data_IF_489082770561
#
_entry.id   IF_489082770561
#
_cell.length_a   1.000
_cell.length_b   1.000
_cell.length_c   1.000
_cell.angle_alpha   90.00
_cell.angle_beta   90.00
_cell.angle_gamma   90.00
#
_symmetry.space_group_name_H-M   'P 1'
#
loop_
_entity.id
_entity.type
_entity.pdbx_description
1 polymer ?
#
# COMPACT_ATOMS: atom_id res chain seq x y z
N UNK A 1 -3.49 13.27 -24.01
CA UNK A 1 -3.62 13.90 -23.12
C UNK A 1 -3.12 12.85 -21.77
N UNK A 2 -1.90 13.24 -21.00
CA UNK A 2 -1.47 13.06 -19.75
C UNK A 2 -2.55 13.70 -18.68
N UNK A 3 -2.92 12.66 -18.24
CA UNK A 3 -3.87 13.34 -16.47
C UNK A 3 -2.10 13.75 -15.63
N UNK A 4 -2.31 14.33 -15.44
CA UNK A 4 -0.88 15.36 -14.66
C UNK A 4 -1.26 14.64 -13.42
N UNK A 5 -0.30 13.94 -12.56
CA UNK A 5 -0.36 13.11 -11.02
C UNK A 5 -0.59 14.23 -10.35
N UNK A 6 -0.62 15.86 -10.74
CA UNK A 6 -0.94 16.95 -9.77
C UNK A 6 -2.17 16.80 -8.67
N UNK A 7 -3.12 16.17 -9.50
CA UNK A 7 -4.19 16.54 -8.75
C UNK A 7 -4.70 14.97 -7.98
N UNK A 8 -4.59 13.92 -7.71
CA UNK A 8 -4.62 12.71 -6.63
C UNK A 8 -4.94 13.47 -5.35
N UNK A 9 -5.90 13.41 -4.90
CA UNK A 9 -6.30 13.83 -3.65
C UNK A 9 -5.01 12.96 -2.61
N UNK A 10 -5.17 12.87 -1.41
CA UNK A 10 -4.57 12.33 -0.73
C UNK A 10 -5.21 11.17 -0.20
N UNK A 11 -6.68 10.82 -0.21
CA UNK A 11 -7.31 9.66 -0.33
C UNK A 11 -7.05 8.80 -1.25
N UNK A 12 -7.35 9.48 -2.73
CA UNK A 12 -7.24 8.64 -3.51
C UNK A 12 -5.56 7.89 -3.62
N UNK A 13 -4.46 9.24 -3.45
CA UNK A 13 -3.34 8.09 -3.60
C UNK A 13 -3.23 6.78 -2.88
N UNK A 14 -3.38 7.35 -1.70
CA UNK A 14 -3.84 5.91 -0.08
C UNK A 14 -4.50 5.14 -0.85
N UNK A 15 -5.68 4.95 -1.32
CA UNK A 15 -6.48 3.88 -1.90
C UNK A 15 -5.93 3.01 -3.53
N UNK A 16 -5.07 3.69 -4.29
CA UNK A 16 -3.99 3.24 -5.24
C UNK A 16 -3.37 2.32 -4.26
N UNK A 17 -2.41 2.77 -3.51
CA UNK A 17 -1.62 2.40 -2.85
C UNK A 17 -1.89 0.94 -2.29
N UNK A 18 -3.18 1.27 -1.89
CA UNK A 18 -3.41 -0.41 -0.72
C UNK A 18 -4.37 -1.30 -2.16
N UNK A 19 -4.89 -0.54 -2.83
CA UNK A 19 -5.25 -1.64 -4.28
C UNK A 19 -4.08 -2.41 -4.51
N UNK A 20 -3.02 -1.60 -4.65
CA UNK A 20 -1.80 -2.67 -5.48
C UNK A 20 -0.78 -3.17 -4.29
N UNK A 21 -1.22 -2.93 -3.09
CA UNK A 21 -0.91 -3.94 -2.01
C UNK A 21 -1.25 -5.33 -2.71
N UNK A 22 -2.99 -4.70 -2.32
CA UNK A 22 -3.74 -5.99 -2.38
C UNK A 22 -3.49 -6.68 -3.62
N UNK A 23 -3.29 -6.53 -5.12
CA UNK A 23 -2.63 -6.87 -5.85
C UNK A 23 -1.57 -7.87 -5.61
N UNK A 24 -0.64 -7.35 -5.45
CA UNK A 24 0.84 -8.03 -4.74
C UNK A 24 0.37 -9.25 -3.81
N UNK A 25 0.09 -8.76 -2.80
CA UNK A 25 -0.83 -9.65 -1.94
C UNK A 25 -1.39 -11.38 -2.55
N UNK A 26 -2.23 -11.03 -3.44
CA UNK A 26 -2.96 -11.94 -4.19
C UNK A 26 -1.67 -13.00 -4.80
N UNK A 27 -0.96 -12.43 -5.13
CA UNK A 27 -0.02 -13.64 -5.78
C UNK A 27 1.15 -13.87 -4.89
N UNK A 28 1.91 -13.01 -4.25
CA UNK A 28 2.82 -13.31 -3.85
C UNK A 28 3.28 -13.62 -1.73
N UNK A 29 1.64 -13.63 -1.68
CA UNK A 29 1.31 -13.27 0.43
C UNK A 29 2.08 -14.55 0.82
N UNK A 30 2.35 -13.91 1.73
CA UNK A 30 2.64 -13.71 3.08
C UNK A 30 3.49 -12.61 2.99
N UNK A 31 3.96 -11.24 2.81
CA UNK A 31 5.12 -10.52 2.73
C UNK A 31 5.09 -9.64 3.64
N UNK A 32 6.08 -8.69 4.35
CA UNK A 32 6.41 -7.41 4.77
C UNK A 32 6.32 -6.44 4.19
N UNK A 33 6.10 -5.19 4.81
CA UNK A 33 5.75 -3.79 4.47
C UNK A 33 7.52 -3.75 3.43
N UNK A 34 8.56 -4.22 4.17
CA UNK A 34 9.79 -3.93 3.26
C UNK A 34 10.01 -4.43 2.02
N UNK A 35 9.30 -5.39 1.89
CA UNK A 35 9.34 -6.42 0.92
C UNK A 35 8.47 -5.94 -0.44
N UNK A 36 7.07 -5.46 -0.02
CA UNK A 36 6.30 -4.48 -0.70
C UNK A 36 6.57 -3.25 -1.23
N UNK A 37 7.51 -2.77 -0.79
CA UNK A 37 7.41 -1.23 -0.96
C UNK A 37 8.38 -1.35 -2.37
N UNK A 38 9.46 -2.29 -2.40
CA UNK A 38 9.79 -1.99 -3.94
C UNK A 38 9.17 -2.54 -4.91
N UNK A 39 7.97 -2.86 -4.94
CA UNK A 39 7.66 -4.18 -5.81
C UNK A 39 6.46 -3.21 -5.72
N UNK A 40 5.88 -1.88 -5.37
CA UNK A 40 4.81 -0.82 -5.54
C UNK A 40 5.27 -0.43 -7.42
N UNK A 41 4.79 -0.15 -7.83
CA UNK A 41 5.27 0.58 -9.44
C UNK A 41 5.35 1.73 -9.81
N UNK A 42 6.23 2.25 -10.47
CA UNK A 42 7.04 3.55 -10.46
C UNK A 42 6.27 4.66 -10.75
N UNK A 43 4.70 4.76 -10.82
CA UNK A 43 3.61 5.65 -11.15
C UNK A 43 3.12 5.59 -9.54
N UNK A 44 2.95 5.12 -8.87
CA UNK A 44 3.10 5.12 -7.10
C UNK A 44 4.08 5.24 -6.25
N UNK A 45 5.38 5.09 -6.59
CA UNK A 45 6.52 5.90 -5.97
C UNK A 45 6.70 7.02 -6.50
N UNK A 46 6.22 7.24 -7.42
CA UNK A 46 6.26 8.81 -7.91
C UNK A 46 5.28 9.56 -7.35
N UNK A 47 4.20 9.43 -6.76
CA UNK A 47 3.04 9.95 -6.59
C UNK A 47 3.52 10.33 -5.21
N UNK A 48 4.44 8.87 -4.71
CA UNK A 48 4.29 9.64 -2.75
C UNK A 48 5.56 10.96 -2.77
N UNK A 49 6.15 11.04 -3.77
CA UNK A 49 7.42 12.66 -3.64
C UNK A 49 6.71 13.67 -3.99
N UNK A 50 4.88 13.66 -3.98
CA UNK A 50 4.17 14.97 -4.02
C UNK A 50 3.15 14.82 -2.90
N UNK A 51 3.48 13.87 -2.48
CA UNK A 51 2.77 14.24 -0.92
C UNK A 51 3.56 14.32 0.64
N UNK A 52 2.65 14.85 1.60
CA UNK A 52 3.20 15.41 3.01
C UNK A 52 3.75 14.04 3.57
N UNK A 53 2.92 12.85 3.55
CA UNK A 53 3.74 12.11 4.44
C UNK A 53 4.53 10.63 3.49
N UNK A 54 6.23 10.90 3.50
CA UNK A 54 6.83 10.43 2.69
C UNK A 54 6.48 8.36 3.02
N UNK A 55 6.23 8.54 1.97
CA UNK A 55 6.05 6.33 1.76
C UNK A 55 7.36 5.49 1.67
N UNK A 56 7.50 5.11 3.57
CA UNK A 56 8.47 4.59 3.96
C UNK A 56 7.60 3.12 4.14
N UNK A 57 8.70 1.73 4.89
CA UNK A 57 8.20 0.93 5.00
C UNK A 57 7.63 1.12 6.20
N UNK A 58 8.15 2.04 7.40
CA UNK A 58 7.14 2.53 8.76
C UNK A 58 5.40 3.34 8.21
N UNK A 59 5.35 3.95 7.61
CA UNK A 59 4.35 4.69 6.66
C UNK A 59 3.37 2.90 6.33
N UNK A 60 4.14 2.22 6.10
CA UNK A 60 2.96 1.48 4.61
C UNK A 60 2.93 0.55 5.78
N UNK A 61 3.60 -0.13 6.87
CA UNK A 61 3.23 -0.16 8.08
C UNK A 61 1.87 -0.30 8.66
N UNK A 62 2.06 1.02 9.14
CA UNK A 62 1.09 1.71 9.85
C UNK A 62 -0.47 1.73 9.12
N UNK A 63 -0.52 2.16 7.46
CA UNK A 63 -1.41 1.90 6.89
C UNK A 63 -1.99 0.83 7.02
N UNK A 64 -1.03 -0.77 6.77
CA UNK A 64 -1.37 -2.13 6.41
C UNK A 64 -1.99 -2.49 7.99
N UNK A 65 -1.81 -1.77 9.34
CA UNK A 65 -2.01 -2.21 10.75
C UNK A 65 -3.39 -1.41 10.82
N UNK A 66 -3.65 -0.45 10.14
CA UNK A 66 -5.44 0.74 10.39
C UNK A 66 -6.20 -0.48 9.48
N UNK A 67 -5.39 -0.82 8.88
CA UNK A 67 -6.80 -1.90 7.57
C UNK A 67 -7.10 -3.05 8.51
N UNK A 68 -6.13 -3.76 8.73
CA UNK A 68 -6.36 -5.12 9.62
C UNK A 68 -7.05 -4.82 10.63
N UNK A 69 -6.94 -3.90 11.90
CA UNK A 69 -7.84 -3.36 12.97
C UNK A 69 -9.08 -3.39 12.47
N UNK A 70 -9.63 -2.78 11.38
CA UNK A 70 -10.99 -2.10 10.42
C UNK A 70 -11.16 -3.35 10.34
N UNK A 71 -10.87 -4.29 10.09
CA UNK A 71 -10.84 -6.06 9.20
C UNK A 71 -11.32 -5.85 8.14
N UNK A 72 -10.41 -4.71 7.04
CA UNK A 72 -10.49 -4.26 5.69
C UNK A 72 -9.01 -5.05 4.86
N UNK A 73 -8.96 -5.02 3.96
CA UNK A 73 -8.16 -5.19 3.01
C UNK A 73 -7.48 -6.74 3.10
N UNK A 74 -6.16 -6.53 4.43
CA UNK A 74 -5.73 -7.24 4.75
C UNK A 74 -5.19 -7.98 5.86
N UNK A 75 -5.20 -9.24 6.02
CA UNK A 75 -4.88 -10.12 7.10
C UNK A 75 -3.67 -9.81 7.54
N UNK A 76 -3.35 -9.53 9.22
CA UNK A 76 -1.84 -9.50 9.85
C UNK A 76 -1.57 -11.35 9.68
N UNK A 77 -0.47 -11.95 9.09
CA UNK A 77 0.54 -12.97 9.66
C UNK A 77 1.46 -12.83 10.67
N UNK A 78 2.41 -13.87 10.72
CA UNK A 78 3.79 -14.20 12.17
C UNK A 78 4.52 -12.71 11.23
N UNK A 79 4.92 -12.16 12.02
CA UNK A 79 6.80 -11.59 12.14
C UNK A 79 6.30 -10.45 11.20
N UNK A 80 4.91 -9.32 11.33
CA UNK A 80 5.29 -8.33 11.03
C UNK A 80 4.94 -8.67 9.21
N UNK A 81 4.21 -9.91 8.65
CA UNK A 81 3.72 -10.45 7.29
C UNK A 81 2.33 -10.22 7.08
N UNK A 82 1.80 -10.02 6.03
CA UNK A 82 0.36 -9.35 5.76
C UNK A 82 0.04 -10.71 4.51
N UNK A 83 -1.25 -10.81 4.37
CA UNK A 83 -1.91 -11.78 3.16
C UNK A 83 -3.07 -10.56 3.18
N UNK A 84 -3.75 -10.47 1.98
CA UNK A 84 -4.80 -10.58 1.24
C UNK A 84 -6.22 -11.05 2.21
N UNK A 85 -6.81 -10.06 2.62
CA UNK A 85 -7.78 -10.66 3.63
C UNK A 85 -8.91 -10.86 2.59
N UNK A 86 -9.71 -12.53 2.75
CA UNK A 86 -10.23 -13.64 2.23
C UNK A 86 -11.42 -12.46 2.41
N UNK A 87 -12.29 -12.43 1.23
CA UNK A 87 -14.19 -11.88 1.29
C UNK A 87 -14.73 -12.37 2.84
#
# INVERSE_FOLDING_TARGET
MVRSLDRLSAEEFWNRVVQEIAELLVERAPLTPTEILPELRAVTLRGATLHKEPLTPGTLKKKMDDRVFHGRYFAARDEDRYARRAG
#
